data_IF_034666744497
#
_entry.id   IF_034666744497
#
_cell.length_a   1.000
_cell.length_b   1.000
_cell.length_c   1.000
_cell.angle_alpha   90.00
_cell.angle_beta   90.00
_cell.angle_gamma   90.00
#
_symmetry.space_group_name_H-M   'P 1'
#
loop_
_entity.id
_entity.type
_entity.pdbx_description
1 polymer ?
#
# COMPACT_ATOMS: atom_id res chain seq x y z
N UNK A 1 -0.73 -4.90 2.72
CA UNK A 1 0.05 -5.24 1.88
C UNK A 1 0.28 -7.07 1.53
N UNK A 2 -0.89 -7.62 2.47
CA UNK A 2 -0.96 -9.04 2.19
C UNK A 2 -1.99 -9.33 0.90
N UNK A 3 -2.28 -8.88 0.10
CA UNK A 3 -2.49 -9.32 -1.41
C UNK A 3 -1.02 -9.17 -2.08
N UNK A 4 0.00 -8.84 -1.97
CA UNK A 4 1.17 -8.97 -2.48
C UNK A 4 1.81 -10.30 -2.38
N UNK A 5 1.13 -11.25 -1.63
CA UNK A 5 2.02 -12.46 -0.74
C UNK A 5 1.79 -13.60 -2.10
N UNK A 6 0.08 -13.36 -2.64
CA UNK A 6 0.22 -14.61 -3.37
C UNK A 6 -1.13 -13.92 -4.25
N UNK A 7 -1.98 -13.18 -4.22
CA UNK A 7 -3.05 -12.73 -5.16
C UNK A 7 -2.79 -12.24 -6.12
N UNK A 8 -1.49 -11.18 -6.13
CA UNK A 8 -0.93 -10.70 -7.32
C UNK A 8 -0.38 -11.39 -7.85
N UNK A 9 0.64 -12.35 -7.77
CA UNK A 9 1.41 -13.10 -8.39
C UNK A 9 0.20 -14.17 -9.00
N UNK A 10 -0.39 -14.81 -8.40
CA UNK A 10 -1.73 -15.38 -9.28
C UNK A 10 -2.47 -15.23 -10.20
N UNK A 11 -3.07 -13.75 -10.08
CA UNK A 11 -3.81 -12.87 -11.09
C UNK A 11 -2.65 -12.58 -12.43
N UNK A 12 -1.21 -12.39 -12.33
CA UNK A 12 -0.89 -12.26 -13.14
C UNK A 12 -0.34 -13.81 -14.03
N UNK A 13 -0.27 -14.67 -13.07
CA UNK A 13 -0.13 -16.26 -13.94
C UNK A 13 -1.06 -16.61 -14.83
N UNK A 14 -2.52 -16.41 -13.90
CA UNK A 14 -3.64 -16.45 -14.61
C UNK A 14 -4.81 -15.85 -16.05
N UNK A 15 -3.35 -14.42 -15.63
CA UNK A 15 -4.04 -13.03 -17.44
C UNK A 15 -5.21 -12.41 -16.64
N UNK A 16 -5.90 -12.45 -15.00
CA UNK A 16 -6.62 -11.83 -14.28
C UNK A 16 -6.69 -10.71 -13.98
N UNK A 17 -7.33 -9.71 -14.22
CA UNK A 17 -7.49 -8.29 -13.69
C UNK A 17 -7.70 -8.28 -12.13
N UNK A 18 -7.60 -7.45 -11.37
CA UNK A 18 -7.44 -6.55 -10.06
C UNK A 18 -8.49 -5.56 -9.87
N UNK A 19 -9.54 -5.91 -8.88
CA UNK A 19 -10.46 -4.74 -8.51
C UNK A 19 -10.32 -4.38 -7.25
N UNK A 20 -9.37 -3.91 -6.64
CA UNK A 20 -9.12 -4.25 -5.07
C UNK A 20 -10.07 -2.87 -4.37
N UNK A 21 -10.93 -3.01 -3.63
CA UNK A 21 -11.85 -1.83 -2.34
C UNK A 21 -10.76 -1.47 -1.34
N UNK A 22 -11.58 -0.83 -1.05
CA UNK A 22 -10.49 0.10 0.17
C UNK A 22 -9.34 0.43 0.29
N UNK A 23 -9.16 0.59 -1.13
CA UNK A 23 -7.81 1.43 -1.27
C UNK A 23 -7.43 2.61 -0.94
N UNK A 24 -8.44 3.50 -0.02
CA UNK A 24 -8.01 4.95 0.81
C UNK A 24 -7.99 4.55 2.18
N UNK A 25 -7.96 3.21 2.57
CA UNK A 25 -8.47 2.77 3.66
C UNK A 25 -9.37 2.86 4.77
N UNK A 26 -10.30 3.41 4.30
CA UNK A 26 -11.92 3.96 4.67
C UNK A 26 -11.61 5.37 4.98
N UNK A 27 -10.34 6.13 4.19
CA UNK A 27 -10.29 7.77 4.65
C UNK A 27 -9.41 8.26 5.03
N UNK A 28 -8.70 6.99 5.67
CA UNK A 28 -7.66 7.39 6.44
C UNK A 28 -6.54 7.79 5.86
N UNK A 29 -6.30 7.97 4.74
CA UNK A 29 -4.86 8.99 3.99
C UNK A 29 -5.46 10.17 4.08
N UNK A 30 -5.28 10.85 4.76
CA UNK A 30 -5.28 12.45 5.18
C UNK A 30 -4.09 13.37 5.84
N UNK A 31 -4.06 14.14 5.44
CA UNK A 31 -3.45 14.91 6.94
C UNK A 31 -3.50 14.89 8.15
N UNK A 32 -2.93 15.71 8.88
CA UNK A 32 -3.04 15.94 10.36
C UNK A 32 -4.08 17.09 10.66
N UNK A 33 -4.19 17.90 9.74
CA UNK A 33 -4.51 19.62 9.68
C UNK A 33 -6.06 18.51 9.47
N UNK A 34 -6.32 18.09 8.66
CA UNK A 34 -7.79 17.24 8.19
C UNK A 34 -8.04 16.43 9.08
N UNK A 35 -7.42 15.31 9.94
CA UNK A 35 -7.97 14.88 10.57
C UNK A 35 -8.54 16.17 11.82
N UNK A 36 -7.69 16.94 12.15
CA UNK A 36 -8.79 17.79 13.26
C UNK A 36 -9.44 18.73 13.19
N UNK A 37 -9.66 18.88 11.77
CA UNK A 37 -11.18 19.32 11.15
C UNK A 37 -12.02 18.61 11.39
N UNK A 38 -11.93 17.10 10.81
CA UNK A 38 -12.67 16.43 11.51
C UNK A 38 -13.04 16.29 12.33
N UNK A 39 -12.08 15.98 13.19
CA UNK A 39 -12.47 16.24 14.79
C UNK A 39 -13.72 16.97 15.70
N UNK A 40 -13.35 18.28 15.39
CA UNK A 40 -14.11 19.42 15.01
C UNK A 40 -15.55 19.09 14.42
N UNK A 41 -15.82 19.18 13.35
CA UNK A 41 -16.59 18.63 12.59
C UNK A 41 -17.44 17.60 12.78
N UNK A 42 -17.39 16.40 13.51
CA UNK A 42 -17.86 15.20 13.75
C UNK A 42 -17.66 14.22 12.57
N UNK A 43 -17.03 14.55 11.52
CA UNK A 43 -16.83 14.07 9.74
C UNK A 43 -16.23 12.54 9.95
N UNK A 44 -17.02 11.51 10.65
CA UNK A 44 -16.11 10.13 9.84
C UNK A 44 -16.16 9.61 8.56
N UNK A 45 -14.89 8.85 8.84
CA UNK A 45 -14.58 7.98 7.60
C UNK A 45 -15.91 7.16 7.45
N UNK A 46 -15.50 5.99 6.79
CA UNK A 46 -16.09 4.41 6.84
C UNK A 46 -15.90 3.63 7.69
N UNK A 47 -16.68 2.99 8.75
CA UNK A 47 -16.42 2.34 9.59
C UNK A 47 -16.79 1.09 10.56
N UNK A 48 -17.58 0.48 9.09
CA UNK A 48 -17.76 -0.70 8.73
C UNK A 48 -17.38 -1.87 9.57
N UNK A 49 -16.28 -1.49 8.75
CA UNK A 49 -14.78 -2.88 9.09
C UNK A 49 -13.77 -2.06 10.09
N UNK A 50 -13.60 -0.92 10.46
CA UNK A 50 -13.10 -0.47 11.58
C UNK A 50 -13.48 0.56 12.39
N UNK A 51 -14.05 0.03 13.95
CA UNK A 51 -14.94 0.93 14.44
C UNK A 51 -13.84 1.99 14.63
N UNK A 52 -13.01 2.11 14.91
CA UNK A 52 -11.97 3.55 15.06
C UNK A 52 -12.15 4.08 13.41
N UNK A 53 -12.59 5.37 13.33
CA UNK A 53 -12.31 6.69 12.47
C UNK A 53 -11.00 7.39 12.42
N UNK A 54 -10.37 7.37 13.44
CA UNK A 54 -8.95 8.00 14.18
C UNK A 54 -7.77 7.12 12.80
N UNK A 55 -7.13 7.72 12.99
CA UNK A 55 -5.86 6.94 12.47
C UNK A 55 -5.07 6.11 13.37
N UNK A 56 -4.25 5.21 13.47
CA UNK A 56 -3.00 4.57 14.50
C UNK A 56 -2.01 5.31 13.73
N UNK A 57 -0.83 4.55 14.70
CA UNK A 57 0.63 5.46 14.26
C UNK A 57 1.05 5.06 13.09
N UNK A 58 0.60 3.78 12.82
CA UNK A 58 1.09 3.25 11.88
C UNK A 58 0.33 3.89 10.09
N UNK A 59 -0.82 4.37 10.00
CA UNK A 59 -1.54 4.97 9.49
C UNK A 59 -0.88 6.30 8.99
N UNK A 60 -0.64 6.72 10.28
CA UNK A 60 -0.23 8.51 10.14
C UNK A 60 1.19 8.44 9.22
N UNK A 61 1.72 7.46 9.80
CA UNK A 61 2.73 7.42 9.48
C UNK A 61 3.20 7.29 7.46
N UNK A 62 2.16 6.40 7.02
CA UNK A 62 1.87 6.13 5.81
C UNK A 62 1.58 7.60 5.27
N UNK A 63 0.32 8.10 5.92
CA UNK A 63 0.18 9.15 5.59
C UNK A 63 0.99 10.45 5.19
N UNK A 64 1.91 10.58 6.23
CA UNK A 64 3.31 11.85 6.22
C UNK A 64 4.08 11.07 4.91
N UNK A 65 4.00 9.91 4.85
CA UNK A 65 5.03 9.46 3.50
C UNK A 65 4.37 9.83 2.63
N UNK A 66 3.30 9.64 2.06
CA UNK A 66 1.90 10.34 0.70
C UNK A 66 2.16 11.46 0.92
N UNK A 67 2.47 12.22 2.17
CA UNK A 67 2.94 13.51 2.04
C UNK A 67 3.70 14.07 1.60
N UNK A 68 4.70 13.53 1.91
CA UNK A 68 6.11 13.66 0.93
C UNK A 68 6.48 13.25 -0.47
N UNK A 69 5.61 12.31 -0.94
CA UNK A 69 5.99 11.88 -2.41
C UNK A 69 4.64 12.57 -2.72
N UNK A 70 3.70 13.31 -2.34
CA UNK A 70 3.07 13.82 -3.29
C UNK A 70 3.54 15.54 -3.32
N UNK A 71 4.13 16.05 -2.41
CA UNK A 71 5.07 17.12 -3.01
C UNK A 71 6.32 17.01 -3.83
N UNK A 72 6.72 15.70 -4.00
CA UNK A 72 7.74 15.45 -4.78
C UNK A 72 7.10 15.33 -6.00
N UNK A 73 5.83 14.84 -6.56
CA UNK A 73 4.87 14.63 -7.98
C UNK A 73 4.67 15.96 -8.16
N UNK A 74 4.28 16.89 -7.27
CA UNK A 74 3.56 18.15 -7.52
C UNK A 74 2.04 17.96 -7.41
N UNK A 75 1.54 17.13 -6.27
CA UNK A 75 0.18 16.56 -6.41
C UNK A 75 -0.25 17.17 -5.17
N UNK A 76 -1.68 17.71 -5.23
CA UNK A 76 -2.34 18.83 -3.75
C UNK A 76 -2.53 17.62 -2.68
N UNK A 77 -2.56 16.40 -3.89
CA UNK A 77 -3.63 15.44 -2.81
C UNK A 77 -3.36 13.72 -2.57
N UNK A 78 -3.23 13.64 -1.69
CA UNK A 78 -2.49 12.41 -0.97
C UNK A 78 -3.09 11.31 -1.00
N UNK A 79 -4.37 10.63 -1.30
CA UNK A 79 -5.27 10.01 -1.72
C UNK A 79 -5.26 9.90 -3.29
N UNK A 80 -4.74 10.74 -4.37
CA UNK A 80 -4.20 10.64 -5.53
C UNK A 80 -2.99 9.89 -5.66
N UNK A 81 -2.25 10.01 -5.31
CA UNK A 81 -1.10 9.23 -4.44
C UNK A 81 -0.97 7.91 -4.31
N UNK A 82 -1.92 7.76 -3.18
CA UNK A 82 -2.23 6.28 -2.80
C UNK A 82 -3.20 6.12 -4.07
N UNK A 83 -3.85 5.99 -4.76
CA UNK A 83 -4.54 5.76 -5.59
C UNK A 83 -3.32 5.11 -6.94
N UNK A 84 -2.58 6.32 -7.07
CA UNK A 84 -1.55 5.68 -8.27
C UNK A 84 -0.55 4.70 -8.18
N UNK A 85 -0.34 4.51 -6.51
CA UNK A 85 0.71 3.60 -5.69
C UNK A 85 0.12 2.06 -6.05
N UNK A 86 -1.70 1.80 -5.62
CA UNK A 86 -2.39 0.98 -6.40
C UNK A 86 -2.15 0.52 -7.47
N UNK A 87 -2.58 1.05 -8.48
CA UNK A 87 -2.98 1.29 -9.88
C UNK A 87 -1.47 0.61 -10.59
N UNK A 88 -0.37 0.86 -9.90
CA UNK A 88 0.97 0.85 -10.48
C UNK A 88 1.29 -0.27 -9.88
N UNK A 89 1.05 -0.93 -9.24
CA UNK A 89 1.71 -2.00 -8.27
C UNK A 89 1.67 -3.53 -9.63
N UNK A 90 0.76 -3.51 -10.00
CA UNK A 90 0.91 -4.68 -10.82
C UNK A 90 -0.06 -3.97 -12.33
N UNK A 91 -0.19 -4.95 -13.54
CA UNK A 91 -0.81 -4.98 -14.76
C UNK A 91 -2.28 -5.03 -14.25
N UNK A 92 -3.11 -4.56 -15.29
CA UNK A 92 -4.72 -4.67 -15.18
C UNK A 92 -5.27 -4.43 -13.55
N UNK A 93 -5.11 -3.31 -12.46
CA UNK A 93 -5.80 -3.02 -11.70
C UNK A 93 -6.60 -1.44 -11.89
N UNK A 94 -7.65 -2.33 -11.32
CA UNK A 94 -8.92 -1.27 -11.57
C UNK A 94 -9.20 -1.36 -10.03
N UNK A 95 -8.91 -0.17 -9.30
CA UNK A 95 -9.80 0.50 -7.73
C UNK A 95 -10.63 0.63 -7.20
N UNK A 96 -11.80 -0.05 -6.95
CA UNK A 96 -13.02 0.60 -6.56
C UNK A 96 -12.52 1.76 -5.88
N UNK A 97 -12.87 2.86 -6.36
CA UNK A 97 -12.80 4.37 -5.66
C UNK A 97 -14.36 4.76 -5.23
N UNK A 98 -14.57 5.52 -4.42
CA UNK A 98 -15.17 6.45 -3.63
C UNK A 98 -15.30 7.36 -2.95
N UNK A 99 -16.40 8.60 -2.88
CA UNK A 99 -16.02 9.65 -2.59
C UNK A 99 -17.64 10.48 -2.22
N UNK A 100 -17.58 11.33 -1.28
CA UNK A 100 -19.30 11.72 -0.88
C UNK A 100 -19.21 13.49 -1.41
N UNK A 101 -18.04 14.08 -1.97
CA UNK A 101 -17.97 15.15 -1.91
C UNK A 101 -17.14 15.05 -3.40
N UNK A 102 -17.35 16.33 -4.24
CA UNK A 102 -16.90 16.68 -5.40
C UNK A 102 -15.44 16.88 -5.80
N UNK A 103 -14.83 17.61 -4.64
CA UNK A 103 -13.11 17.14 -4.37
C UNK A 103 -12.74 16.17 -4.54
N UNK A 104 -13.38 14.97 -3.72
CA UNK A 104 -12.74 14.01 -3.68
C UNK A 104 -12.76 12.80 -5.26
N UNK A 105 -13.90 13.55 -5.61
CA UNK A 105 -13.23 13.02 -7.03
C UNK A 105 -12.71 13.21 -7.93
N UNK A 106 -12.34 14.85 -7.97
CA UNK A 106 -11.45 15.38 -8.77
C UNK A 106 -10.42 14.74 -8.05
N UNK A 107 -9.67 14.73 -7.19
CA UNK A 107 -8.48 14.26 -5.98
C UNK A 107 -8.28 12.63 -7.06
N UNK A 108 -9.49 11.97 -6.87
CA UNK A 108 -9.40 10.53 -7.30
C UNK A 108 -9.10 10.64 -8.96
N UNK A 109 -9.04 11.32 -9.96
CA UNK A 109 -9.14 11.47 -11.20
C UNK A 109 -7.57 12.11 -11.71
N UNK A 110 -6.99 12.99 -10.41
CA UNK A 110 -5.87 13.26 -10.63
C UNK A 110 -4.77 12.12 -10.67
N UNK A 111 -5.19 10.97 -9.71
CA UNK A 111 -4.55 9.87 -10.00
C UNK A 111 -4.26 9.81 -10.85
N UNK A 112 -5.08 9.53 -12.00
CA UNK A 112 -3.90 8.82 -13.27
C UNK A 112 -2.95 9.53 -14.12
N UNK A 113 -2.84 10.90 -13.60
CA UNK A 113 -1.76 11.67 -14.32
C UNK A 113 -0.96 11.59 -13.75
N UNK A 114 -0.45 10.97 -12.56
CA UNK A 114 0.67 10.46 -11.10
C UNK A 114 1.20 9.05 -11.75
N UNK A 115 2.79 9.57 -12.26
CA UNK A 115 3.52 8.52 -12.39
C UNK A 115 4.58 8.21 -11.41
N UNK A 116 4.08 7.01 -11.05
CA UNK A 116 5.84 7.03 -9.57
C UNK A 116 6.66 6.52 -9.84
N UNK A 117 8.30 7.10 -9.07
CA UNK A 117 9.49 6.30 -10.06
C UNK A 117 9.73 5.11 -8.80
N UNK A 118 10.53 3.97 -9.39
CA UNK A 118 10.42 2.96 -8.74
C UNK A 118 11.46 3.63 -7.06
N UNK A 119 12.05 4.33 -6.88
CA UNK A 119 12.36 4.98 -5.61
C UNK A 119 11.02 5.82 -4.62
N UNK A 120 10.45 6.34 -5.03
CA UNK A 120 9.08 6.43 -4.20
C UNK A 120 8.29 5.73 -4.26
N UNK A 121 8.07 4.10 -5.05
CA UNK A 121 7.17 3.04 -4.53
C UNK A 121 8.24 2.36 -3.17
N UNK A 122 9.45 1.97 -4.06
CA UNK A 122 10.43 1.77 -2.53
C UNK A 122 10.48 2.25 -1.25
N UNK A 123 10.55 4.10 -1.30
CA UNK A 123 10.05 4.75 -0.16
C UNK A 123 8.65 4.02 0.26
N UNK A 124 7.68 4.29 -0.78
CA UNK A 124 6.48 4.37 0.30
C UNK A 124 6.26 2.48 0.96
N UNK A 125 6.96 2.16 0.69
CA UNK A 125 7.06 0.46 0.74
C UNK A 125 7.54 0.30 2.41
N UNK A 126 8.40 1.18 2.38
CA UNK A 126 9.83 0.96 3.13
C UNK A 126 8.87 1.33 4.65
N UNK A 127 8.20 2.26 4.76
CA UNK A 127 7.31 2.47 6.17
C UNK A 127 6.77 1.70 7.09
N UNK A 128 6.38 0.40 5.96
CA UNK A 128 5.75 -0.82 6.77
C UNK A 128 6.22 -1.31 6.20
N UNK A 129 6.80 -2.49 7.17
CA UNK A 129 7.17 -3.85 7.01
C UNK A 129 6.14 -4.78 6.64
N UNK A 130 7.11 -5.78 5.79
CA UNK A 130 6.17 -6.14 4.61
C UNK A 130 5.89 -7.39 5.38
N UNK A 131 4.71 -7.98 5.63
CA UNK A 131 4.89 -9.31 6.54
C UNK A 131 4.77 -10.42 5.59
N UNK A 132 5.33 -11.51 5.47
CA UNK A 132 5.04 -12.14 4.44
C UNK A 132 3.65 -13.43 4.90
N UNK A 133 3.13 -13.06 5.97
CA UNK A 133 2.67 -14.35 7.15
C UNK A 133 2.40 -15.70 6.91
N UNK A 134 1.68 -16.85 7.07
CA UNK A 134 1.25 -17.59 7.09
C UNK A 134 0.86 -18.25 5.58
N UNK A 135 1.15 -19.00 5.09
CA UNK A 135 2.10 -20.16 5.30
C UNK A 135 3.57 -19.75 5.39
N UNK A 136 3.96 -18.73 4.42
CA UNK A 136 5.38 -18.26 3.81
C UNK A 136 5.98 -18.36 5.25
N UNK A 137 5.95 -17.73 5.82
CA UNK A 137 6.53 -17.76 7.41
C UNK A 137 7.05 -19.04 7.76
N UNK A 138 6.06 -20.18 8.19
CA UNK A 138 6.18 -21.40 8.29
C UNK A 138 7.54 -21.87 7.18
N UNK A 139 6.68 -21.94 6.47
CA UNK A 139 8.05 -22.57 5.07
C UNK A 139 9.40 -21.86 5.46
N UNK A 140 9.40 -20.61 5.19
CA UNK A 140 11.20 -20.29 5.20
C UNK A 140 11.32 -20.41 6.72
N UNK A 141 10.60 -20.21 7.83
CA UNK A 141 11.38 -20.82 9.24
C UNK A 141 11.46 -22.14 9.08
N UNK A 142 11.16 -23.22 8.66
CA UNK A 142 11.13 -24.77 8.81
C UNK A 142 12.69 -24.75 7.95
N UNK A 143 12.53 -24.40 6.83
CA UNK A 143 13.79 -24.69 5.70
C UNK A 143 14.96 -23.84 5.72
N UNK A 144 14.71 -22.27 7.34
CA UNK A 144 16.12 -21.69 7.14
C UNK A 144 17.42 -22.13 7.98
N UNK A 145 16.86 -23.20 9.19
CA UNK A 145 17.83 -24.16 9.52
C UNK A 145 18.80 -25.07 8.60
N UNK A 146 18.09 -25.80 7.38
CA UNK A 146 18.50 -26.41 6.91
C UNK A 146 19.27 -25.52 5.57
N UNK A 147 18.86 -24.45 4.56
CA UNK A 147 19.87 -23.57 4.69
C UNK A 147 21.38 -23.14 5.01
N UNK A 148 21.21 -23.16 6.15
CA UNK A 148 22.63 -23.13 7.14
C UNK A 148 23.42 -24.06 6.58
N UNK A 149 23.14 -25.56 6.78
CA UNK A 149 23.77 -26.67 6.24
C UNK A 149 24.15 -27.22 5.00
N UNK A 150 23.51 -25.77 4.18
CA UNK A 150 24.26 -26.21 2.86
C UNK A 150 25.68 -25.57 2.26
N UNK A 151 26.81 -26.20 1.76
CA UNK A 151 27.87 -25.66 0.90
C UNK A 151 27.49 -24.27 0.11
N UNK A 152 28.52 -23.95 0.12
CA UNK A 152 28.52 -22.06 0.11
C UNK A 152 27.76 -21.70 -1.19
N UNK A 153 28.02 -23.15 -2.42
CA UNK A 153 27.61 -22.94 -3.53
C UNK A 153 26.15 -23.45 -4.13
N UNK A 154 25.32 -23.47 -2.96
CA UNK A 154 24.05 -23.76 -3.14
C UNK A 154 22.91 -22.66 -2.90
N UNK A 155 23.57 -21.86 -1.32
CA UNK A 155 23.26 -20.65 -0.75
C UNK A 155 23.40 -19.47 -1.91
N UNK A 156 23.98 -19.52 -3.03
CA UNK A 156 23.52 -18.34 -4.23
C UNK A 156 22.39 -18.90 -5.09
N UNK A 157 22.17 -19.64 -4.79
CA UNK A 157 21.11 -19.98 -6.04
C UNK A 157 19.24 -19.52 -4.91
N UNK A 158 19.41 -19.21 -3.77
CA UNK A 158 18.18 -18.56 -3.17
C UNK A 158 18.00 -17.14 -3.35
N UNK A 159 17.58 -16.07 -4.22
CA UNK A 159 17.63 -14.97 -3.78
C UNK A 159 17.46 -14.44 -2.58
N UNK A 160 18.19 -13.19 -2.43
CA UNK A 160 17.73 -12.59 -1.63
C UNK A 160 18.80 -13.21 0.31
N UNK A 161 18.99 -13.68 0.12
CA UNK A 161 20.53 -14.39 1.10
C UNK A 161 21.97 -13.78 0.95
N UNK A 162 21.81 -12.87 1.14
CA UNK A 162 22.92 -11.62 1.17
C UNK A 162 23.07 -10.57 0.40
N UNK A 163 22.09 -9.52 0.05
CA UNK A 163 22.32 -8.41 0.21
C UNK A 163 21.38 -7.49 0.59
#
# INVERSE_FOLDING_TARGET
RSFERDIIPMARSEGMALAPWSVLAGGKFRTDEEEERRRKTGERGRTIFHPEWQRNDQEKAVSKALEKVASEVGDKHIAAVAIAYVMQKTTNVFPIIGGRRVEQLEANIEALSITLTVEQIKYLESVVEFDPGFPITMIVSSFLPRLENFPSCLRAMVPGFGQ
#
